data_IF_733053444315
#
_entry.id   IF_733053444315
#
_cell.length_a   1.000
_cell.length_b   1.000
_cell.length_c   1.000
_cell.angle_alpha   90.00
_cell.angle_beta   90.00
_cell.angle_gamma   90.00
#
_symmetry.space_group_name_H-M   'P 1'
#
loop_
_entity.id
_entity.type
_entity.pdbx_description
1 polymer ?
#
# COMPACT_ATOMS: atom_id res chain seq x y z
N UNK A 1 9.42 14.61 26.56
CA UNK A 1 8.11 15.27 25.55
C UNK A 1 9.11 15.50 24.03
N UNK A 2 10.42 15.95 23.66
CA UNK A 2 10.99 16.11 22.60
C UNK A 2 11.59 15.18 22.21
N UNK A 3 12.21 13.98 23.18
CA UNK A 3 12.93 13.06 23.15
C UNK A 3 12.21 11.99 22.81
N UNK A 4 11.43 11.89 23.24
CA UNK A 4 10.13 10.93 22.76
C UNK A 4 9.61 11.30 21.44
N UNK A 5 9.39 12.73 21.10
CA UNK A 5 9.00 13.05 19.67
C UNK A 5 9.83 12.40 19.19
N UNK A 6 11.36 12.40 19.08
CA UNK A 6 12.41 12.12 18.12
C UNK A 6 12.30 10.29 17.88
N UNK A 7 12.11 9.72 19.14
CA UNK A 7 11.89 8.40 19.22
C UNK A 7 11.07 7.84 18.17
N UNK A 8 9.55 8.63 18.68
CA UNK A 8 8.59 8.51 17.69
C UNK A 8 8.55 8.84 16.27
N UNK A 9 9.57 9.34 15.88
CA UNK A 9 9.69 9.83 14.26
C UNK A 9 10.28 8.65 13.63
N UNK A 10 11.77 8.27 14.18
CA UNK A 10 12.21 7.50 14.28
C UNK A 10 11.68 5.92 13.82
N UNK A 11 10.69 5.22 15.08
CA UNK A 11 9.64 4.30 14.52
C UNK A 11 9.14 4.44 13.70
N UNK A 12 8.12 5.55 13.13
CA UNK A 12 7.18 5.70 12.04
C UNK A 12 8.12 5.88 10.80
N UNK A 13 9.51 5.92 10.66
CA UNK A 13 10.34 6.03 9.71
C UNK A 13 10.30 4.50 9.37
N UNK A 14 10.59 3.64 10.67
CA UNK A 14 10.57 2.16 10.24
C UNK A 14 9.39 1.54 9.78
N UNK A 15 8.40 2.04 10.44
CA UNK A 15 6.81 1.62 10.12
C UNK A 15 6.47 1.87 8.37
N UNK A 16 7.13 2.86 8.05
CA UNK A 16 6.71 3.50 7.12
C UNK A 16 7.07 3.11 5.46
N UNK A 17 8.96 2.54 6.62
CA UNK A 17 9.43 1.72 5.39
C UNK A 17 8.81 0.00 5.20
N UNK A 18 8.72 -0.59 6.14
CA UNK A 18 7.74 -1.92 6.36
C UNK A 18 6.29 -1.75 5.25
N UNK A 19 5.75 -0.53 5.21
CA UNK A 19 4.62 -0.43 4.25
C UNK A 19 4.86 -0.13 3.04
N UNK A 20 6.03 0.95 2.82
CA UNK A 20 6.26 0.94 1.62
C UNK A 20 6.68 -1.04 0.86
N UNK A 21 7.96 -1.73 1.48
CA UNK A 21 7.77 -2.54 1.16
C UNK A 21 7.18 -4.14 0.65
N UNK A 22 5.77 -4.06 1.62
CA UNK A 22 4.92 -4.54 1.37
C UNK A 22 3.62 -4.12 0.56
N UNK A 23 3.52 -2.75 0.44
CA UNK A 23 3.30 -2.34 -1.39
C UNK A 23 3.60 -2.49 -2.88
N UNK A 24 4.86 -2.40 -2.57
CA UNK A 24 5.95 -2.99 -3.47
C UNK A 24 5.64 -4.50 -3.87
N UNK A 25 5.75 -5.32 -2.72
CA UNK A 25 5.68 -6.79 -3.08
C UNK A 25 3.94 -6.75 -3.89
N UNK A 26 3.04 -6.25 -3.01
CA UNK A 26 2.04 -6.64 -3.82
C UNK A 26 1.55 -5.83 -5.10
N UNK A 27 2.49 -5.21 -5.21
CA UNK A 27 2.76 -4.26 -6.98
C UNK A 27 3.62 -5.57 -8.03
N UNK A 28 4.66 -6.39 -7.43
CA UNK A 28 5.29 -7.25 -8.10
C UNK A 28 3.73 -8.78 -7.73
N UNK A 29 2.81 -8.84 -7.29
CA UNK A 29 2.30 -9.68 -7.15
C UNK A 29 1.51 -9.51 -8.08
N UNK A 30 0.61 -8.61 -8.08
CA UNK A 30 0.08 -7.94 -8.95
C UNK A 30 0.25 -7.97 -10.47
N UNK A 31 1.47 -7.85 -10.93
CA UNK A 31 2.40 -7.50 -12.20
C UNK A 31 2.28 -9.23 -12.50
N UNK A 32 2.60 -9.78 -11.58
CA UNK A 32 2.69 -12.02 -11.87
C UNK A 32 0.84 -12.03 -12.60
N UNK A 33 0.38 -11.95 -11.59
CA UNK A 33 -1.08 -11.97 -12.07
C UNK A 33 -1.86 -11.77 -13.12
N UNK A 34 -1.38 -10.63 -13.69
CA UNK A 34 -1.88 -10.03 -15.00
C UNK A 34 -0.87 -10.60 -15.96
N UNK A 35 0.24 -11.39 -15.74
CA UNK A 35 1.17 -12.12 -16.82
C UNK A 35 0.28 -13.19 -17.15
N UNK A 36 0.03 -13.79 -16.02
CA UNK A 36 -0.50 -15.50 -15.68
C UNK A 36 -1.96 -15.07 -16.19
N UNK A 37 -2.60 -14.14 -15.90
CA UNK A 37 -3.88 -14.10 -16.36
C UNK A 37 -3.90 -13.99 -18.57
N UNK A 38 -2.80 -13.30 -18.84
CA UNK A 38 -2.34 -12.90 -20.23
C UNK A 38 -2.21 -14.66 -20.75
N UNK A 39 -1.49 -14.86 -20.32
CA UNK A 39 -1.12 -16.88 -20.65
C UNK A 39 -2.23 -18.11 -20.77
N UNK A 40 -3.27 -17.15 -19.85
CA UNK A 40 -4.49 -18.40 -19.48
C UNK A 40 -5.33 -17.72 -20.79
N UNK A 41 -5.46 -16.72 -21.22
CA UNK A 41 -6.41 -15.92 -22.41
C UNK A 41 -5.71 -16.67 -23.33
N UNK A 42 -4.29 -17.00 -23.61
CA UNK A 42 -3.72 -17.34 -25.04
C UNK A 42 -4.04 -18.79 -25.18
N UNK A 43 -4.17 -19.70 -23.91
CA UNK A 43 -4.54 -20.94 -23.79
C UNK A 43 -5.76 -20.93 -24.77
N UNK A 44 -6.55 -20.68 -24.03
CA UNK A 44 -8.25 -20.38 -24.55
C UNK A 44 -8.68 -19.78 -25.41
N UNK A 45 -7.88 -19.30 -26.04
CA UNK A 45 -7.80 -18.92 -27.59
C UNK A 45 -7.47 -20.12 -28.49
N UNK A 46 -6.08 -20.74 -27.90
CA UNK A 46 -5.78 -22.17 -28.66
C UNK A 46 -6.92 -23.76 -28.82
N UNK A 47 -7.32 -23.37 -27.68
CA UNK A 47 -8.51 -24.20 -26.81
C UNK A 47 -10.01 -23.90 -28.20
N UNK A 48 -9.82 -22.92 -27.96
CA UNK A 48 -11.15 -22.48 -29.23
C UNK A 48 -10.92 -22.46 -30.68
N UNK A 49 -9.80 -22.56 -31.16
CA UNK A 49 -9.08 -22.98 -32.30
C UNK A 49 -9.45 -24.40 -32.38
N UNK A 50 -9.00 -25.32 -31.96
CA UNK A 50 -8.95 -27.26 -31.43
C UNK A 50 -10.59 -27.36 -31.70
N UNK A 51 -11.48 -26.74 -30.75
CA UNK A 51 -12.70 -26.79 -30.83
C UNK A 51 -13.44 -26.71 -32.44
N UNK A 52 -13.27 -25.44 -32.55
CA UNK A 52 -13.58 -24.98 -34.21
C UNK A 52 -12.99 -25.92 -34.91
N UNK A 53 -11.59 -26.78 -35.19
CA UNK A 53 -11.22 -27.81 -35.85
C UNK A 53 -12.37 -29.27 -35.48
N UNK A 54 -12.66 -28.91 -34.14
CA UNK A 54 -13.05 -30.22 -33.64
C UNK A 54 -14.62 -30.44 -34.65
N UNK A 55 -15.62 -28.99 -34.29
CA UNK A 55 -16.77 -28.87 -35.47
C UNK A 55 -16.42 -28.84 -36.40
N UNK A 56 -15.57 -28.49 -36.95
CA UNK A 56 -15.43 -28.66 -39.00
C UNK A 56 -15.19 -30.39 -38.83
N UNK A 57 -14.67 -31.41 -38.19
CA UNK A 57 -14.38 -33.13 -38.34
C UNK A 57 -16.45 -33.57 -38.35
N UNK A 58 -16.86 -32.82 -37.37
CA UNK A 58 -17.91 -33.32 -36.92
C UNK A 58 -18.80 -32.83 -37.99
N UNK A 59 -19.13 -31.50 -38.97
CA UNK A 59 -19.46 -31.32 -39.93
C UNK A 59 -19.37 -32.38 -41.24
N UNK A 60 -18.01 -32.64 -41.33
CA UNK A 60 -17.43 -33.54 -42.51
C UNK A 60 -18.31 -34.94 -42.53
N UNK A 61 -17.79 -35.41 -40.54
CA UNK A 61 -18.79 -36.81 -40.73
C UNK A 61 -20.34 -36.74 -40.92
N UNK A 62 -21.05 -35.50 -40.57
CA UNK A 62 -22.34 -35.40 -40.83
C UNK A 62 -22.55 -35.75 -42.50
N UNK A 63 -22.05 -34.97 -43.30
CA UNK A 63 -21.95 -34.92 -44.95
C UNK A 63 -21.85 -36.51 -45.02
N UNK A 64 -20.17 -37.22 -44.54
CA UNK A 64 -20.09 -38.74 -44.55
C UNK A 64 -21.52 -39.86 -44.05
N UNK A 65 -21.82 -39.35 -42.79
CA UNK A 65 -22.93 -40.08 -42.65
C UNK A 65 -24.11 -40.14 -43.80
N UNK A 66 -24.58 -38.65 -44.16
CA UNK A 66 -25.79 -38.64 -45.18
C UNK A 66 -25.25 -39.44 -46.69
N UNK A 67 -24.44 -39.45 -46.94
CA UNK A 67 -23.90 -39.87 -48.49
C UNK A 67 -23.93 -41.43 -47.98
N UNK A 68 -23.21 -42.11 -46.98
CA UNK A 68 -23.57 -43.32 -46.77
C UNK A 68 -25.13 -44.04 -46.75
N UNK A 69 -25.95 -43.25 -45.90
CA UNK A 69 -27.27 -43.29 -46.13
C UNK A 69 -28.13 -43.29 -47.35
N UNK A 70 -27.13 -42.73 -48.53
CA UNK A 70 -28.05 -42.27 -49.74
C UNK A 70 -27.38 -43.67 -50.47
N UNK A 71 -26.36 -43.83 -50.43
CA UNK A 71 -25.99 -45.24 -51.03
C UNK A 71 -26.30 -46.56 -50.19
N UNK A 72 -26.46 -46.44 -49.00
CA UNK A 72 -27.55 -47.69 -48.20
C UNK A 72 -28.61 -47.76 -49.13
N UNK A 73 -29.49 -46.69 -49.30
CA UNK A 73 -30.81 -46.81 -50.05
C UNK A 73 -30.80 -46.90 -51.25
N UNK A 74 -29.79 -46.92 -51.97
CA UNK A 74 -29.37 -46.89 -53.51
C UNK A 74 -29.27 -48.45 -53.28
N UNK A 75 -28.86 -49.08 -51.90
CA UNK A 75 -28.39 -50.41 -52.40
C UNK A 75 -29.81 -51.91 -51.56
N UNK A 76 -31.01 -51.15 -51.74
CA UNK A 76 -32.38 -51.73 -51.30
C UNK A 76 -31.87 -52.37 -50.39
N UNK A 77 -32.70 -53.77 -50.64
CA UNK A 77 -32.50 -54.56 -49.01
C UNK A 77 -31.27 -55.06 -48.75
N UNK A 78 -30.64 -54.89 -49.36
CA UNK A 78 -28.99 -55.31 -49.09
C UNK A 78 -28.29 -54.38 -47.95
N UNK A 79 -28.90 -52.93 -48.48
CA UNK A 79 -28.14 -51.56 -47.72
C UNK A 79 -28.90 -51.75 -46.08
N UNK A 80 -29.73 -52.18 -45.77
CA UNK A 80 -30.45 -51.99 -44.72
C UNK A 80 -29.45 -51.91 -43.12
N UNK A 81 -28.65 -52.88 -43.28
CA UNK A 81 -27.49 -52.51 -42.39
C UNK A 81 -26.78 -51.34 -42.29
N UNK A 82 -26.21 -51.50 -43.34
CA UNK A 82 -25.50 -49.78 -43.58
C UNK A 82 -26.13 -48.47 -43.26
N UNK A 83 -27.42 -48.55 -43.82
CA UNK A 83 -28.80 -47.19 -43.36
C UNK A 83 -28.92 -47.23 -41.86
N UNK A 84 -28.54 -47.83 -40.72
CA UNK A 84 -28.72 -48.19 -39.59
C UNK A 84 -27.47 -47.31 -38.91
N UNK A 85 -26.28 -47.68 -39.66
CA UNK A 85 -24.86 -47.31 -39.03
C UNK A 85 -25.13 -45.63 -39.29
N UNK A 86 -25.21 -45.55 -40.48
CA UNK A 86 -25.11 -44.32 -41.31
C UNK A 86 -26.03 -43.10 -40.14
N UNK A 87 -27.19 -43.53 -39.59
CA UNK A 87 -27.96 -42.89 -38.93
C UNK A 87 -27.37 -42.57 -37.47
N UNK A 88 -26.62 -43.96 -36.81
CA UNK A 88 -26.56 -43.11 -35.94
C UNK A 88 -25.06 -42.38 -35.78
N UNK A 89 -24.27 -43.03 -36.64
CA UNK A 89 -23.03 -41.59 -37.53
C UNK A 89 -23.35 -40.17 -37.35
N UNK A 90 -24.70 -40.31 -37.97
CA UNK A 90 -24.97 -38.97 -38.50
C UNK A 90 -25.37 -38.21 -36.60
N UNK A 91 -26.37 -39.05 -36.16
CA UNK A 91 -26.81 -38.93 -34.61
C UNK A 91 -25.56 -38.37 -34.20
N UNK A 92 -24.55 -38.94 -33.77
CA UNK A 92 -23.27 -39.10 -33.54
C UNK A 92 -22.52 -37.84 -33.70
N UNK A 93 -22.65 -37.13 -34.66
CA UNK A 93 -21.98 -36.19 -35.48
C UNK A 93 -22.87 -34.60 -34.98
N UNK A 94 -24.23 -34.83 -34.65
CA UNK A 94 -25.27 -34.00 -34.74
C UNK A 94 -24.44 -33.30 -33.38
N UNK A 95 -24.52 -34.39 -32.61
CA UNK A 95 -24.42 -34.77 -31.12
C UNK A 95 -22.93 -33.69 -30.53
N UNK A 96 -22.16 -34.12 -31.56
CA UNK A 96 -20.45 -33.24 -31.25
C UNK A 96 -20.11 -32.03 -31.66
N UNK A 97 -20.99 -31.75 -33.03
CA UNK A 97 -21.56 -30.39 -33.29
C UNK A 97 -22.06 -29.54 -32.41
N UNK A 98 -23.01 -30.09 -31.32
CA UNK A 98 -23.54 -29.08 -29.84
C UNK A 98 -22.53 -29.28 -28.75
N UNK A 99 -22.28 -30.50 -28.49
CA UNK A 99 -21.50 -30.36 -27.72
C UNK A 99 -19.70 -28.88 -27.60
N UNK A 100 -19.67 -29.67 -29.01
CA UNK A 100 -18.50 -28.12 -29.58
C UNK A 100 -18.57 -26.54 -29.21
N UNK A 101 -20.03 -26.62 -29.42
CA UNK A 101 -20.73 -25.12 -29.47
C UNK A 101 -20.48 -25.02 -27.95
N UNK A 102 -21.66 -25.24 -26.92
CA UNK A 102 -21.12 -25.58 -25.03
C UNK A 102 -19.96 -25.16 -24.97
N UNK A 103 -19.00 -25.78 -25.22
CA UNK A 103 -17.37 -25.47 -25.32
C UNK A 103 -16.61 -23.92 -25.39
N UNK A 104 -17.08 -23.89 -26.44
CA UNK A 104 -16.80 -22.52 -27.27
C UNK A 104 -17.91 -21.13 -26.16
N UNK A 105 -18.96 -21.49 -26.30
CA UNK A 105 -19.74 -20.11 -25.42
C UNK A 105 -18.66 -20.14 -23.98
N UNK A 106 -18.69 -21.74 -23.21
CA UNK A 106 -17.76 -21.76 -22.01
C UNK A 106 -16.39 -21.26 -21.84
N UNK A 107 -15.69 -21.24 -23.12
CA UNK A 107 -14.09 -20.48 -23.77
C UNK A 107 -14.69 -18.93 -23.45
N UNK A 108 -15.59 -18.14 -24.70
CA UNK A 108 -15.86 -16.67 -24.63
C UNK A 108 -15.65 -16.76 -23.35
N UNK A 109 -16.81 -16.92 -21.94
CA UNK A 109 -17.66 -16.48 -20.73
C UNK A 109 -16.04 -16.21 -19.78
N UNK A 110 -15.02 -17.55 -20.36
CA UNK A 110 -13.78 -17.63 -19.41
C UNK A 110 -13.28 -16.34 -19.85
N UNK A 111 -13.13 -16.39 -20.97
CA UNK A 111 -11.90 -15.05 -21.64
C UNK A 111 -12.23 -14.04 -21.67
N UNK A 112 -13.83 -13.30 -21.15
CA UNK A 112 -14.47 -11.91 -20.60
C UNK A 112 -14.43 -11.91 -19.19
N UNK A 113 -14.35 -13.00 -18.61
CA UNK A 113 -14.15 -13.34 -17.02
C UNK A 113 -12.67 -12.94 -16.98
N UNK A 114 -11.49 -13.35 -17.43
CA UNK A 114 -10.07 -13.06 -17.19
C UNK A 114 -10.20 -11.46 -17.86
N UNK A 115 -10.18 -10.69 -18.92
CA UNK A 115 -10.08 -9.56 -19.37
C UNK A 115 -10.95 -8.68 -17.95
N UNK A 116 -11.81 -8.92 -17.37
CA UNK A 116 -12.54 -8.24 -16.35
C UNK A 116 -11.39 -7.83 -15.05
N UNK A 117 -11.06 -9.53 -15.13
CA UNK A 117 -10.05 -9.69 -13.75
C UNK A 117 -9.12 -8.84 -14.40
N UNK A 118 -8.19 -8.96 -15.28
CA UNK A 118 -7.01 -7.55 -15.40
C UNK A 118 -7.08 -6.57 -15.51
N UNK A 119 -8.46 -6.10 -15.79
CA UNK A 119 -8.72 -4.66 -15.41
C UNK A 119 -8.84 -4.45 -13.78
N UNK A 120 -9.36 -5.10 -13.30
CA UNK A 120 -9.73 -4.66 -11.98
C UNK A 120 -7.83 -4.69 -10.95
N UNK A 121 -7.46 -5.61 -11.36
CA UNK A 121 -6.15 -6.00 -11.01
C UNK A 121 -5.01 -4.98 -11.56
N UNK A 122 -4.82 -4.32 -12.54
CA UNK A 122 -4.42 -2.89 -13.10
C UNK A 122 -4.85 -1.89 -12.16
N UNK A 123 -6.01 -1.42 -11.74
CA UNK A 123 -6.62 -0.41 -10.94
C UNK A 123 -5.64 -1.37 -9.32
N UNK A 124 -5.95 -2.29 -8.98
CA UNK A 124 -5.27 -2.48 -7.37
C UNK A 124 -3.58 -1.96 -7.89
N UNK A 125 -3.10 -2.46 -8.84
CA UNK A 125 -1.64 -2.34 -9.36
C UNK A 125 -1.29 -0.43 -9.37
N UNK A 126 -2.11 -0.02 -9.66
CA UNK A 126 -2.00 1.76 -9.63
C UNK A 126 -2.35 1.80 -8.24
N UNK A 127 -3.10 1.32 -7.40
CA UNK A 127 -3.34 1.87 -5.97
C UNK A 127 -2.17 1.34 -5.21
N UNK A 128 -1.48 0.24 -5.53
CA UNK A 128 0.04 0.27 -4.86
C UNK A 128 0.90 1.41 -5.05
N UNK A 129 1.00 1.92 -6.26
CA UNK A 129 1.92 2.83 -6.44
C UNK A 129 1.53 4.20 -5.58
N UNK A 130 0.57 4.72 -6.00
CA UNK A 130 -0.13 4.92 -4.67
C UNK A 130 -0.06 5.56 -3.48
N UNK A 131 -0.43 4.52 -2.91
CA UNK A 131 0.36 4.05 -1.40
C UNK A 131 1.62 4.32 -1.17
N UNK A 132 2.65 3.52 -2.20
CA UNK A 132 4.21 3.62 -1.85
C UNK A 132 4.46 5.32 -2.22
N UNK A 133 3.61 5.86 -3.38
CA UNK A 133 3.91 8.06 -3.13
C UNK A 133 3.42 8.26 -1.94
N UNK A 134 2.23 7.91 -1.36
CA UNK A 134 1.74 8.70 -0.09
C UNK A 134 2.41 8.35 0.88
N UNK A 135 3.13 7.15 1.30
CA UNK A 135 4.00 6.74 2.12
C UNK A 135 5.52 7.45 2.63
N UNK A 136 6.19 7.85 1.19
CA UNK A 136 6.88 8.17 0.92
C UNK A 136 6.94 10.16 1.23
N UNK A 137 5.94 10.65 1.06
CA UNK A 137 5.40 11.99 1.42
C UNK A 137 5.14 11.69 2.95
N UNK A 138 4.34 10.31 4.21
CA UNK A 138 4.40 10.78 5.23
C UNK A 138 6.15 10.07 5.49
N UNK A 139 6.86 9.92 5.12
CA UNK A 139 8.59 9.31 5.66
C UNK A 139 9.22 11.01 5.20
N UNK A 140 8.62 11.86 4.34
CA UNK A 140 9.64 13.31 4.09
C UNK A 140 8.88 14.38 5.64
N UNK A 141 7.74 14.11 6.18
CA UNK A 141 7.26 14.72 7.06
C UNK A 141 7.66 14.34 8.50
N UNK A 142 7.90 13.35 8.48
CA UNK A 142 8.52 12.42 10.08
C UNK A 142 10.04 13.06 10.03
N UNK A 143 10.91 12.74 8.54
CA UNK A 143 12.20 13.57 8.50
C UNK A 143 12.00 15.13 8.68
N UNK A 144 11.13 16.38 8.51
CA UNK A 144 10.55 17.44 8.84
C UNK A 144 10.56 17.30 10.10
N UNK A 145 9.85 16.43 11.11
CA UNK A 145 9.88 16.45 12.52
C UNK A 145 10.76 16.06 13.21
N UNK A 146 11.74 15.19 12.60
CA UNK A 146 12.81 14.45 13.78
C UNK A 146 13.84 16.13 13.65
N UNK A 147 13.70 16.89 12.50
CA UNK A 147 15.25 18.22 12.32
C UNK A 147 14.04 19.37 13.29
N UNK A 148 13.18 19.39 13.07
CA UNK A 148 12.14 20.68 14.25
C UNK A 148 12.49 20.10 15.26
N UNK A 149 12.17 18.17 15.97
CA UNK A 149 12.72 18.23 16.71
C UNK A 149 14.17 18.27 17.73
N UNK A 150 14.87 17.90 17.06
CA UNK A 150 16.59 18.49 17.03
C UNK A 150 16.67 19.63 17.40
N UNK A 151 16.06 20.74 16.58
CA UNK A 151 15.95 22.26 16.83
C UNK A 151 15.97 22.58 17.87
N UNK A 152 14.52 22.65 18.55
CA UNK A 152 13.49 22.15 19.68
C UNK A 152 14.56 21.86 21.07
N UNK A 153 15.30 20.88 21.06
CA UNK A 153 16.08 20.48 22.17
C UNK A 153 17.34 21.21 22.34
N UNK A 154 17.97 21.55 21.38
CA UNK A 154 18.67 22.52 21.08
C UNK A 154 18.50 24.37 21.62
N UNK A 155 17.62 24.41 21.63
CA UNK A 155 16.66 25.54 22.39
C UNK A 155 16.42 25.49 23.74
N UNK A 156 16.10 23.84 23.76
CA UNK A 156 15.57 23.78 25.39
C UNK A 156 16.76 24.03 26.30
N UNK A 157 17.58 23.32 25.48
CA UNK A 157 19.21 23.32 26.53
C UNK A 157 19.82 24.58 26.64
N UNK A 158 19.49 26.22 25.40
CA UNK A 158 19.92 27.52 25.92
C UNK A 158 19.21 28.12 26.69
N UNK A 159 18.21 27.72 26.80
CA UNK A 159 17.15 28.38 27.71
C UNK A 159 17.58 27.79 28.93
N UNK A 160 17.78 26.68 28.94
CA UNK A 160 18.51 25.97 30.69
C UNK A 160 19.40 27.23 31.36
N UNK A 161 20.73 26.95 30.07
CA UNK A 161 21.91 27.79 30.67
C UNK A 161 21.33 29.16 31.10
N UNK A 162 20.29 30.04 29.85
CA UNK A 162 19.55 31.20 30.64
C UNK A 162 19.01 31.13 32.33
N UNK A 163 18.38 30.22 32.47
CA UNK A 163 17.04 30.12 33.43
C UNK A 163 18.41 30.27 34.09
N UNK A 164 19.81 28.89 34.57
CA UNK A 164 20.67 28.75 35.67
C UNK A 164 21.22 30.18 35.66
N UNK A 165 21.44 31.51 34.67
CA UNK A 165 22.51 32.26 34.48
C UNK A 165 21.32 33.05 35.57
N UNK A 166 19.95 33.41 35.15
CA UNK A 166 19.06 34.23 35.72
C UNK A 166 18.73 33.80 37.52
N UNK A 167 19.05 32.67 37.86
CA UNK A 167 19.05 32.00 39.42
C UNK A 167 20.53 32.49 39.74
N UNK A 168 21.02 32.34 39.40
CA UNK A 168 22.72 33.33 39.93
C UNK A 168 22.37 34.60 40.16
N UNK A 169 21.80 35.31 38.96
CA UNK A 169 21.91 36.73 38.78
C UNK A 169 20.37 37.45 40.71
N UNK A 170 19.54 36.41 40.39
CA UNK A 170 18.80 36.64 41.58
C UNK A 170 19.54 36.18 42.96
N UNK A 171 20.23 35.24 42.93
CA UNK A 171 20.80 34.74 44.32
C UNK A 171 21.92 35.99 44.56
N UNK A 172 22.61 36.78 44.12
CA UNK A 172 23.21 37.51 44.19
C UNK A 172 22.81 38.75 44.69
N UNK A 173 21.57 39.13 44.07
CA UNK A 173 20.45 40.23 44.23
C UNK A 173 19.79 40.65 45.38
N UNK A 174 20.17 38.91 45.85
CA UNK A 174 19.21 38.90 47.40
C UNK A 174 20.84 38.99 48.15
N UNK A 175 21.24 38.78 47.86
CA UNK A 175 23.23 38.56 48.68
C UNK A 175 23.55 40.17 48.86
N UNK A 176 23.23 40.82 47.63
CA UNK A 176 23.29 42.51 47.58
C UNK A 176 22.35 43.29 48.30
N UNK A 177 21.07 42.80 48.14
CA UNK A 177 20.15 43.51 49.52
C UNK A 177 20.08 43.17 50.89
N UNK A 178 20.96 41.72 51.21
CA UNK A 178 21.15 41.41 52.46
C UNK A 178 22.29 43.08 53.04
N UNK A 179 22.61 42.86 52.42
CA UNK A 179 24.61 43.60 52.55
C UNK A 179 24.12 44.96 52.55
N UNK A 180 23.25 45.21 51.77
CA UNK A 180 22.24 46.16 51.92
C UNK A 180 21.82 46.77 52.98
N UNK A 181 20.97 46.06 53.29
CA UNK A 181 19.62 46.49 55.17
C UNK A 181 21.32 46.26 56.32
N UNK A 182 22.31 45.39 56.05
CA UNK A 182 23.29 45.73 56.72
C UNK A 182 24.40 46.95 57.05
N UNK A 183 24.31 47.57 55.71
CA UNK A 183 25.18 49.10 55.75
C UNK A 183 23.80 49.73 55.95
N UNK A 184 22.61 50.06 55.86
CA UNK A 184 22.23 50.87 56.12
C UNK A 184 21.55 50.63 57.85
N UNK A 185 21.84 49.69 58.30
CA UNK A 185 21.96 49.63 60.08
C UNK A 185 23.34 50.02 60.51
N UNK A 186 24.17 49.80 59.61
CA UNK A 186 25.52 50.20 60.07
C UNK A 186 26.03 51.80 60.51
N UNK A 187 25.02 52.33 58.94
CA UNK A 187 24.72 53.98 58.97
C UNK A 187 24.36 54.17 60.24
N UNK A 188 23.08 54.12 60.28
CA UNK A 188 22.36 54.21 61.34
C UNK A 188 22.75 54.16 62.74
N UNK A 189 23.20 53.48 62.98
CA UNK A 189 24.18 53.20 64.55
C UNK A 189 25.31 54.81 63.84
N UNK A 190 25.43 54.36 63.33
CA UNK A 190 27.22 55.68 63.44
C UNK A 190 26.54 56.93 63.36
N UNK A 191 25.26 57.28 63.10
CA UNK A 191 24.76 58.59 62.77
C UNK A 191 24.02 59.10 64.25
N UNK A 192 23.35 57.77 65.35
CA UNK A 192 23.56 57.77 66.60
C UNK A 192 24.54 57.73 67.31
N UNK A 193 25.26 57.47 67.14
CA UNK A 193 26.62 57.97 67.68
C UNK A 193 27.32 59.10 67.57
N UNK A 194 27.04 59.70 66.54
CA UNK A 194 27.47 61.19 66.05
C UNK A 194 26.12 62.08 66.83
N UNK A 195 25.49 62.08 67.03
CA UNK A 195 24.38 62.89 67.35
C UNK A 195 24.33 63.05 69.56
N UNK A 196 24.84 61.64 70.01
CA UNK A 196 25.27 61.35 71.38
C UNK A 196 26.47 62.31 71.42
N UNK A 197 27.47 61.97 70.62
CA UNK A 197 28.71 62.93 70.83
C UNK A 197 28.24 64.39 71.11
N UNK A 198 27.38 65.03 69.97
CA UNK A 198 27.15 65.96 69.38
C UNK A 198 26.54 66.78 70.89
N UNK A 199 25.55 65.69 71.36
CA UNK A 199 24.69 66.19 72.53
C UNK A 199 25.67 66.49 74.05
N UNK A 200 27.04 65.47 74.32
CA UNK A 200 27.66 65.63 75.19
C UNK A 200 28.68 66.84 74.91
N UNK A 201 29.01 67.32 73.92
CA UNK A 201 29.84 68.65 73.83
C UNK A 201 28.99 70.11 73.48
N UNK A 202 27.66 69.53 73.50
CA UNK A 202 26.79 70.79 73.80
C UNK A 202 26.21 71.06 74.92
N UNK A 203 26.94 70.14 75.90
CA UNK A 203 26.33 70.48 77.25
C UNK A 203 27.69 71.44 78.10
#
# INVERSE_FOLDING_TARGET
>A
TVKQNTDNARHATYLAKEATDSAKQGGQDVSIFIKTMNDISLSSKKISEIINMIDGIAFQTNILALNAAVEAARAGEHGKGFAVVASEVRSLAQRCTSAAKEITDLIEKSVTQINTGVLLTEKAGKTMDNIVSSVSCVNQIIEQIYHASEEQSRGIEQINIAISEMDKVTQQNATLAEDTVRTIKELQNMSNSLNTAIEVFNK
#
